data_IF_163989761602
#
_entry.id   IF_163989761602
#
_cell.length_a   1.000
_cell.length_b   1.000
_cell.length_c   1.000
_cell.angle_alpha   90.00
_cell.angle_beta   90.00
_cell.angle_gamma   90.00
#
_symmetry.space_group_name_H-M   'P 1'
#
loop_
_entity.id
_entity.type
_entity.pdbx_description
1 polymer ?
#
# COMPACT_ATOMS: atom_id res chain seq x y z
N UNK A 1 -24.79 -6.43 0.71
CA UNK A 1 -24.85 -7.39 -0.48
C UNK A 1 -24.87 -6.93 -2.05
N UNK A 2 -25.49 -5.56 -1.98
CA UNK A 2 -25.29 -5.00 -3.30
C UNK A 2 -23.88 -4.36 -3.81
N UNK A 3 -23.21 -3.67 -3.36
CA UNK A 3 -21.48 -3.92 -3.28
C UNK A 3 -20.97 -4.96 -4.13
N UNK A 4 -21.03 -5.88 -3.65
CA UNK A 4 -20.61 -7.70 -3.24
C UNK A 4 -21.35 -7.79 -4.84
N UNK A 5 -22.45 -7.46 -5.24
CA UNK A 5 -22.70 -8.15 -6.89
C UNK A 5 -22.26 -7.09 -7.77
N UNK A 6 -22.04 -5.31 -7.20
CA UNK A 6 -21.93 -4.45 -8.17
C UNK A 6 -20.18 -4.53 -8.39
N UNK A 7 -19.28 -5.50 -7.70
CA UNK A 7 -18.13 -5.67 -7.93
C UNK A 7 -17.82 -6.86 -9.08
N UNK A 8 -18.57 -8.15 -8.48
CA UNK A 8 -18.38 -9.51 -9.35
C UNK A 8 -18.57 -8.94 -10.58
N UNK A 9 -19.90 -8.03 -10.57
CA UNK A 9 -20.56 -7.47 -11.86
C UNK A 9 -19.06 -6.68 -12.84
N UNK A 10 -18.44 -6.10 -11.86
CA UNK A 10 -17.46 -5.19 -13.02
C UNK A 10 -16.03 -5.76 -13.05
N UNK A 11 -16.00 -7.36 -12.10
CA UNK A 11 -14.96 -8.19 -12.67
C UNK A 11 -15.21 -9.21 -13.57
N UNK A 12 -16.80 -9.37 -14.23
CA UNK A 12 -17.05 -10.28 -15.46
C UNK A 12 -16.84 -9.44 -16.32
N UNK A 13 -17.28 -7.85 -16.46
CA UNK A 13 -17.20 -7.02 -17.77
C UNK A 13 -15.53 -6.90 -18.35
N UNK A 14 -14.80 -6.80 -17.57
CA UNK A 14 -12.82 -7.10 -17.73
C UNK A 14 -12.62 -8.25 -18.25
N UNK A 15 -13.39 -9.80 -17.69
CA UNK A 15 -13.17 -10.74 -18.11
C UNK A 15 -13.48 -11.37 -19.07
N UNK A 16 -14.83 -11.05 -19.56
CA UNK A 16 -15.63 -11.08 -20.64
C UNK A 16 -16.05 -10.22 -21.03
N UNK A 17 -15.77 -8.86 -21.82
CA UNK A 17 -16.22 -7.63 -22.36
C UNK A 17 -16.96 -7.93 -23.12
N UNK A 18 -18.47 -7.15 -23.85
CA UNK A 18 -18.99 -6.67 -24.98
C UNK A 18 -18.08 -6.09 -25.77
N UNK A 19 -18.25 -6.87 -26.74
CA UNK A 19 -17.31 -6.33 -28.28
C UNK A 19 -17.78 -6.81 -29.25
N UNK A 20 -19.03 -5.58 -29.56
CA UNK A 20 -19.53 -5.83 -31.05
C UNK A 20 -18.83 -5.36 -32.42
N UNK A 21 -18.64 -5.43 -33.43
CA UNK A 21 -18.08 -5.10 -34.73
C UNK A 21 -19.52 -4.74 -35.80
N UNK A 22 -19.34 -3.12 -35.75
CA UNK A 22 -20.28 -2.65 -36.31
C UNK A 22 -19.77 -2.65 -38.18
N UNK A 23 -20.57 -2.84 -39.19
CA UNK A 23 -19.76 -3.08 -40.30
C UNK A 23 -20.51 -1.90 -41.08
N UNK A 24 -21.00 -0.96 -40.50
CA UNK A 24 -21.98 0.25 -41.23
C UNK A 24 -20.49 1.39 -40.98
N UNK A 25 -20.13 1.42 -39.73
CA UNK A 25 -18.89 2.24 -39.33
C UNK A 25 -17.79 1.48 -39.37
N UNK A 26 -17.16 0.40 -39.69
CA UNK A 26 -15.84 -0.60 -39.76
C UNK A 26 -15.43 -0.05 -38.86
N UNK A 27 -16.10 -0.11 -37.47
CA UNK A 27 -15.41 0.18 -36.14
C UNK A 27 -16.17 -0.79 -34.85
N UNK A 28 -15.36 -0.95 -34.09
CA UNK A 28 -15.30 -1.82 -33.05
C UNK A 28 -16.21 -1.07 -31.46
N UNK A 29 -17.52 -1.66 -30.90
CA UNK A 29 -17.31 -1.23 -29.82
C UNK A 29 -17.31 -2.26 -28.73
N UNK A 30 -16.69 -1.42 -27.14
CA UNK A 30 -15.68 -2.11 -26.20
C UNK A 30 -16.65 -1.94 -24.95
N UNK A 31 -17.69 -2.69 -24.60
CA UNK A 31 -18.39 -2.47 -23.27
C UNK A 31 -19.62 -1.05 -23.73
N UNK A 32 -19.82 -0.54 -24.69
CA UNK A 32 -20.58 -0.17 -25.61
C UNK A 32 -20.17 1.32 -25.81
N UNK A 33 -18.56 1.45 -25.99
CA UNK A 33 -17.66 2.96 -26.27
C UNK A 33 -17.19 2.17 -27.53
N UNK A 34 -16.77 3.19 -28.32
CA UNK A 34 -16.32 3.20 -29.40
C UNK A 34 -14.52 3.02 -28.98
N UNK A 35 -13.72 1.77 -29.99
CA UNK A 35 -12.57 1.42 -28.97
C UNK A 35 -12.15 2.63 -29.69
N UNK A 36 -11.73 3.54 -30.71
CA UNK A 36 -11.08 5.04 -30.94
C UNK A 36 -11.61 6.39 -30.04
N UNK A 37 -12.28 6.11 -29.45
CA UNK A 37 -12.80 7.09 -28.29
C UNK A 37 -12.99 6.94 -27.07
N UNK A 38 -12.16 5.65 -26.55
CA UNK A 38 -11.42 5.04 -25.87
C UNK A 38 -10.49 6.08 -24.94
N UNK A 39 -10.75 7.13 -23.95
CA UNK A 39 -9.69 8.15 -23.03
C UNK A 39 -8.83 7.39 -22.63
N UNK A 40 -7.34 8.22 -22.85
CA UNK A 40 -5.83 7.64 -22.25
C UNK A 40 -6.40 7.08 -21.08
N UNK A 41 -6.80 7.58 -19.92
CA UNK A 41 -7.54 7.09 -18.55
C UNK A 41 -8.14 6.42 -18.11
N UNK A 42 -8.70 5.64 -19.23
CA UNK A 42 -10.33 4.58 -19.36
C UNK A 42 -9.68 3.45 -17.96
N UNK A 43 -8.85 2.81 -18.58
CA UNK A 43 -8.42 1.61 -17.52
C UNK A 43 -8.12 1.99 -16.40
N UNK A 44 -6.63 3.11 -16.10
CA UNK A 44 -6.13 3.13 -15.07
C UNK A 44 -7.91 3.84 -13.99
N UNK A 45 -8.54 4.49 -14.59
CA UNK A 45 -9.68 5.09 -13.53
C UNK A 45 -10.70 3.69 -13.39
N UNK A 46 -11.01 3.01 -14.33
CA UNK A 46 -11.38 1.71 -13.69
C UNK A 46 -10.59 1.01 -12.97
N UNK A 47 -9.72 0.63 -13.36
CA UNK A 47 -8.79 -0.01 -11.84
C UNK A 47 -9.09 0.77 -10.52
N UNK A 48 -8.77 1.79 -10.40
CA UNK A 48 -9.00 2.70 -9.42
C UNK A 48 -10.51 2.43 -8.80
N UNK A 49 -11.52 2.81 -10.05
CA UNK A 49 -12.72 2.17 -9.47
C UNK A 49 -12.96 1.24 -8.48
N UNK A 50 -12.47 -0.11 -8.90
CA UNK A 50 -12.48 -1.01 -8.33
C UNK A 50 -12.12 -1.43 -7.20
N UNK A 51 -10.62 -0.58 -6.92
CA UNK A 51 -9.72 -1.04 -5.66
C UNK A 51 -10.60 -0.12 -4.79
N UNK A 52 -11.40 0.88 -5.45
CA UNK A 52 -12.19 1.60 -4.13
C UNK A 52 -13.29 0.79 -3.86
N UNK A 53 -14.37 0.05 -4.73
CA UNK A 53 -15.29 -0.97 -4.04
C UNK A 53 -14.35 -2.15 -3.32
N UNK A 54 -13.52 -2.46 -3.12
CA UNK A 54 -12.98 -3.33 -2.53
C UNK A 54 -12.81 -3.05 -0.97
N UNK A 55 -11.98 -1.87 -1.38
CA UNK A 55 -11.95 -1.06 0.03
C UNK A 55 -13.09 -0.95 0.97
N UNK A 56 -14.09 -0.39 0.08
CA UNK A 56 -15.55 -0.61 0.62
C UNK A 56 -16.07 -1.65 1.62
N UNK A 57 -15.75 -3.50 0.96
CA UNK A 57 -15.92 -4.51 1.27
C UNK A 57 -15.24 -4.95 2.36
N UNK A 58 -13.98 -4.46 2.51
CA UNK A 58 -12.61 -5.31 2.98
C UNK A 58 -13.33 -4.81 4.76
N UNK A 59 -13.40 -5.98 5.70
CA UNK A 59 -13.42 -5.75 7.06
C UNK A 59 -13.12 -7.07 7.34
N UNK A 60 -11.92 -6.82 8.40
CA UNK A 60 -11.07 -7.78 9.15
C UNK A 60 -11.85 -8.28 10.13
N UNK A 61 -12.84 -7.27 11.03
CA UNK A 61 -13.64 -8.09 12.00
C UNK A 61 -14.50 -8.95 11.16
N UNK A 62 -14.94 -9.09 10.48
CA UNK A 62 -16.32 -9.89 9.85
C UNK A 62 -15.48 -11.10 8.85
N UNK A 63 -16.05 -12.13 10.07
CA UNK A 63 -15.20 -14.03 9.03
C UNK A 63 -16.15 -14.00 7.46
N UNK A 64 -17.07 -13.24 7.49
CA UNK A 64 -18.08 -13.99 6.44
C UNK A 64 -17.34 -12.97 5.31
N UNK A 65 -16.83 -11.48 5.51
CA UNK A 65 -16.50 -10.92 4.12
C UNK A 65 -14.78 -10.95 4.14
N UNK A 66 -13.94 -11.68 4.74
CA UNK A 66 -12.68 -11.82 5.09
C UNK A 66 -12.78 -13.23 4.35
N UNK A 67 -13.72 -14.31 4.33
CA UNK A 67 -13.69 -15.23 3.71
C UNK A 67 -13.94 -15.06 2.02
N UNK A 68 -14.91 -14.46 1.96
CA UNK A 68 -15.37 -12.97 0.67
C UNK A 68 -14.54 -13.30 0.01
N UNK A 69 -13.62 -12.57 0.58
CA UNK A 69 -12.31 -11.66 -0.28
C UNK A 69 -11.40 -12.84 -1.03
N UNK A 70 -10.77 -13.97 0.02
CA UNK A 70 -10.11 -14.79 -0.31
C UNK A 70 -11.19 -15.50 -1.17
N UNK A 71 -11.86 -16.07 -1.45
CA UNK A 71 -13.00 -16.60 -2.73
C UNK A 71 -13.02 -15.79 -3.80
N UNK A 72 -13.25 -14.41 -3.63
CA UNK A 72 -13.18 -13.41 -4.56
C UNK A 72 -11.77 -13.08 -5.43
N UNK A 73 -10.46 -13.38 -4.57
CA UNK A 73 -9.27 -13.07 -4.95
C UNK A 73 -8.60 -14.74 -6.35
N UNK A 74 -9.37 -15.58 -5.51
CA UNK A 74 -9.06 -17.04 -6.11
C UNK A 74 -9.88 -17.12 -7.15
N UNK A 75 -10.99 -16.32 -7.90
CA UNK A 75 -11.59 -16.50 -8.96
C UNK A 75 -11.40 -15.35 -9.92
N UNK A 76 -10.72 -14.16 -9.61
CA UNK A 76 -10.02 -13.28 -10.52
C UNK A 76 -8.78 -13.23 -10.63
N UNK A 77 -7.96 -13.74 -9.80
CA UNK A 77 -6.54 -14.42 -10.59
C UNK A 77 -7.18 -15.63 -11.35
N UNK A 78 -8.03 -16.71 -11.31
CA UNK A 78 -8.09 -17.73 -12.59
C UNK A 78 -8.31 -16.87 -13.68
N UNK A 79 -9.30 -15.73 -13.13
CA UNK A 79 -9.83 -14.76 -15.04
C UNK A 79 -8.97 -13.93 -15.56
N UNK A 80 -7.81 -13.74 -14.45
CA UNK A 80 -6.46 -13.32 -15.25
C UNK A 80 -5.58 -14.27 -15.73
N UNK A 81 -5.34 -15.19 -15.20
CA UNK A 81 -4.90 -16.46 -16.00
C UNK A 81 -5.49 -16.78 -17.08
N UNK A 82 -6.86 -16.88 -17.23
CA UNK A 82 -7.29 -17.89 -18.38
C UNK A 82 -7.46 -16.46 -19.72
N UNK A 83 -6.84 -15.10 -19.47
CA UNK A 83 -6.94 -13.72 -20.13
C UNK A 83 -5.42 -14.24 -21.02
N UNK A 84 -4.30 -14.17 -19.88
CA UNK A 84 -3.02 -14.69 -20.36
C UNK A 84 -2.81 -15.75 -21.37
N UNK A 85 -4.01 -16.85 -21.53
CA UNK A 85 -3.56 -17.55 -22.16
C UNK A 85 -3.87 -17.20 -23.71
N UNK A 86 -4.54 -16.28 -24.04
CA UNK A 86 -4.85 -15.51 -25.37
C UNK A 86 -4.18 -14.90 -25.64
N UNK A 87 -3.96 -14.92 -27.37
CA UNK A 87 -2.75 -14.76 -27.86
C UNK A 87 -3.71 -13.10 -28.60
N UNK A 88 -3.38 -12.40 -28.27
CA UNK A 88 -4.28 -10.56 -28.67
C UNK A 88 -3.40 -10.09 -29.97
N UNK A 89 -2.66 -10.37 -30.23
CA UNK A 89 -1.10 -9.80 -31.62
C UNK A 89 -1.53 -10.31 -32.45
N UNK A 90 -2.37 -12.08 -31.88
CA UNK A 90 -2.68 -13.03 -33.34
C UNK A 90 -4.45 -12.06 -34.39
N UNK A 91 -3.75 -11.89 -35.39
CA UNK A 91 -5.35 -11.53 -35.86
C UNK A 91 -7.09 -12.12 -36.10
N UNK A 92 -6.46 -13.65 -36.07
CA UNK A 92 -7.62 -14.32 -36.11
C UNK A 92 -8.40 -14.51 -34.82
N UNK A 93 -7.24 -14.86 -33.78
CA UNK A 93 -7.84 -13.98 -32.35
C UNK A 93 -8.95 -12.77 -32.47
N UNK A 94 -8.20 -11.62 -32.82
CA UNK A 94 -9.10 -10.82 -32.83
C UNK A 94 -9.87 -10.57 -33.69
N UNK A 95 -9.95 -11.41 -34.64
CA UNK A 95 -11.00 -11.68 -35.61
C UNK A 95 -12.22 -12.45 -35.04
N UNK A 96 -12.30 -13.44 -34.10
CA UNK A 96 -12.91 -14.17 -33.25
C UNK A 96 -13.90 -13.97 -31.85
N UNK A 97 -13.24 -13.03 -31.74
CA UNK A 97 -13.61 -12.42 -30.34
C UNK A 97 -14.77 -11.39 -30.67
N UNK A 98 -15.19 -10.28 -31.59
CA UNK A 98 -16.32 -9.66 -32.41
C UNK A 98 -17.13 -10.08 -32.54
N UNK A 99 -18.88 -10.07 -32.19
CA UNK A 99 -20.14 -10.63 -32.65
C UNK A 99 -20.09 -9.30 -33.71
N UNK A 100 -20.70 -9.90 -35.21
CA UNK A 100 -21.42 -9.07 -36.19
C UNK A 100 -22.01 -8.49 -36.17
N UNK A 101 -22.66 -6.95 -35.82
CA UNK A 101 -23.74 -6.72 -35.50
C UNK A 101 -24.00 -5.52 -37.02
N UNK A 102 -25.66 -6.04 -37.87
CA UNK A 102 -26.23 -5.72 -39.04
C UNK A 102 -26.91 -4.23 -38.11
N UNK A 103 -27.02 -3.16 -38.63
CA UNK A 103 -28.19 -2.34 -37.79
C UNK A 103 -28.45 -1.38 -38.97
N UNK A 104 -30.18 -1.48 -38.50
CA UNK A 104 -30.81 -0.19 -38.80
C UNK A 104 -30.29 1.24 -38.40
N UNK A 105 -30.60 2.41 -39.29
CA UNK A 105 -29.86 3.40 -39.02
C UNK A 105 -30.19 4.19 -37.31
N UNK A 106 -31.24 3.71 -36.33
CA UNK A 106 -31.82 4.66 -35.85
C UNK A 106 -31.62 4.33 -33.98
N UNK A 107 -30.33 2.96 -33.75
CA UNK A 107 -29.96 3.07 -32.50
C UNK A 107 -29.46 3.04 -31.63
N UNK A 108 -27.96 3.42 -32.51
CA UNK A 108 -26.35 3.43 -32.06
C UNK A 108 -25.86 4.90 -32.74
N UNK A 109 -25.30 5.87 -31.50
CA UNK A 109 -24.80 7.36 -31.80
C UNK A 109 -23.34 6.71 -32.65
N UNK A 110 -23.22 7.13 -33.64
CA UNK A 110 -22.00 6.93 -34.76
C UNK A 110 -20.71 7.57 -33.94
N UNK A 111 -19.75 6.97 -34.24
CA UNK A 111 -18.35 7.09 -33.29
C UNK A 111 -18.16 9.20 -34.35
N UNK A 112 -17.60 9.76 -33.35
CA UNK A 112 -17.18 11.71 -33.36
C UNK A 112 -16.07 11.72 -34.67
N UNK A 113 -15.07 10.28 -34.70
CA UNK A 113 -14.13 10.61 -36.01
C UNK A 113 -14.23 9.03 -36.20
N UNK A 114 -13.67 8.72 -37.52
CA UNK A 114 -13.32 7.83 -37.83
C UNK A 114 -12.27 6.75 -37.26
N UNK A 115 -12.24 5.70 -37.54
CA UNK A 115 -11.16 4.94 -36.37
C UNK A 115 -9.56 5.22 -37.10
N UNK A 116 -9.28 5.55 -38.61
CA UNK A 116 -8.88 5.82 -39.31
C UNK A 116 -8.00 7.32 -39.17
N UNK A 117 -9.02 7.93 -38.64
CA UNK A 117 -8.82 10.40 -38.47
C UNK A 117 -8.11 10.33 -37.13
N UNK A 118 -7.93 9.02 -36.68
CA UNK A 118 -7.25 9.06 -35.37
C UNK A 118 -5.61 10.14 -35.28
N UNK A 119 -5.03 10.00 -36.63
CA UNK A 119 -3.73 10.43 -36.58
C UNK A 119 -3.74 12.10 -36.55
N UNK A 120 -4.76 12.79 -35.99
CA UNK A 120 -4.65 14.00 -35.69
C UNK A 120 -4.81 14.61 -34.16
N UNK A 121 -5.53 13.45 -33.38
CA UNK A 121 -5.73 13.45 -32.11
C UNK A 121 -4.95 13.41 -30.94
N UNK A 122 -4.12 14.37 -30.55
CA UNK A 122 -2.53 14.02 -29.34
C UNK A 122 -3.26 13.27 -28.59
N UNK A 123 -4.48 12.83 -28.16
CA UNK A 123 -5.06 12.77 -26.73
C UNK A 123 -5.26 11.56 -27.11
N UNK A 124 -4.95 9.94 -27.30
CA UNK A 124 -4.90 8.77 -27.15
C UNK A 124 -3.94 7.86 -26.22
N UNK A 125 -4.08 6.89 -25.83
CA UNK A 125 -3.34 5.93 -25.28
C UNK A 125 -1.74 5.56 -25.15
N UNK A 126 -1.79 5.54 -26.90
CA UNK A 126 -0.62 5.49 -27.35
C UNK A 126 0.31 6.23 -28.62
N UNK A 127 1.13 6.30 -29.00
CA UNK A 127 1.46 7.58 -29.78
C UNK A 127 1.65 6.37 -31.92
N UNK A 128 1.23 7.29 -32.00
CA UNK A 128 0.72 6.65 -33.75
C UNK A 128 1.53 5.95 -34.04
N UNK A 129 2.97 6.26 -33.77
CA UNK A 129 3.62 5.02 -33.83
C UNK A 129 4.30 3.52 -33.42
N UNK A 130 3.51 3.37 -32.40
CA UNK A 130 2.92 2.16 -31.59
C UNK A 130 2.15 1.82 -32.30
N UNK A 131 0.96 2.70 -32.81
CA UNK A 131 -0.07 1.81 -33.73
C UNK A 131 0.33 1.47 -34.59
N UNK A 132 1.42 1.91 -35.54
CA UNK A 132 2.07 0.86 -36.90
C UNK A 132 2.70 0.04 -36.14
N UNK A 133 3.57 -0.06 -35.55
CA UNK A 133 4.30 -0.94 -34.83
C UNK A 133 3.24 -1.84 -34.37
N UNK A 134 2.19 -2.18 -33.63
CA UNK A 134 0.75 -2.92 -33.15
C UNK A 134 0.45 -3.02 -34.87
N UNK A 135 0.37 -2.71 -35.16
CA UNK A 135 -0.36 -3.22 -36.73
C UNK A 135 0.56 -3.86 -37.48
N UNK A 136 1.56 -3.55 -37.94
CA UNK A 136 2.42 -4.66 -38.61
C UNK A 136 2.81 -5.89 -37.79
N UNK A 137 2.72 -5.57 -36.70
CA UNK A 137 2.95 -6.61 -35.92
C UNK A 137 1.64 -7.74 -36.16
N UNK A 138 0.45 -7.48 -35.83
CA UNK A 138 -0.85 -8.52 -35.77
C UNK A 138 -0.90 -8.65 -37.53
N UNK A 139 -0.43 -7.82 -38.09
CA UNK A 139 -0.56 -8.29 -40.01
C UNK A 139 0.69 -9.11 -40.25
N UNK A 140 2.06 -9.40 -39.71
CA UNK A 140 2.90 -10.07 -39.52
C UNK A 140 3.67 -9.74 -40.97
N UNK A 141 3.91 -8.29 -41.16
CA UNK A 141 4.82 -7.48 -41.96
C UNK A 141 6.21 -7.72 -41.64
N UNK A 142 6.92 -8.15 -41.89
CA UNK A 142 8.22 -9.25 -41.95
C UNK A 142 9.26 -7.64 -42.28
N UNK A 143 10.10 -7.46 -41.50
CA UNK A 143 11.25 -6.39 -41.79
C UNK A 143 10.34 -5.12 -41.59
N UNK A 144 9.57 -4.51 -40.93
CA UNK A 144 9.02 -3.26 -40.38
C UNK A 144 10.02 -2.95 -39.43
N UNK A 145 11.36 -2.55 -39.72
CA UNK A 145 12.55 -1.92 -39.00
C UNK A 145 12.23 -0.79 -38.00
N UNK A 146 12.65 -0.57 -36.75
CA UNK A 146 12.29 0.18 -35.78
C UNK A 146 11.91 1.72 -36.73
N UNK A 147 11.55 2.69 -36.18
CA UNK A 147 11.65 4.42 -36.83
C UNK A 147 11.99 4.84 -35.76
N UNK A 148 12.77 5.68 -36.00
CA UNK A 148 13.67 6.63 -34.87
C UNK A 148 12.63 8.07 -34.90
N UNK A 149 11.38 8.22 -34.08
CA UNK A 149 10.92 8.73 -34.21
C UNK A 149 11.17 10.65 -33.88
N UNK A 150 11.97 11.15 -32.89
CA UNK A 150 12.18 12.37 -32.29
C UNK A 150 12.58 13.18 -33.59
N UNK A 151 12.87 12.91 -34.99
CA UNK A 151 13.53 13.93 -35.80
C UNK A 151 12.28 14.05 -37.02
N UNK A 152 11.16 13.79 -37.65
CA UNK A 152 10.67 13.66 -38.43
C UNK A 152 8.84 13.95 -38.92
N UNK A 153 8.80 14.82 -39.75
CA UNK A 153 7.38 15.67 -40.28
C UNK A 153 6.11 14.95 -40.73
N UNK A 154 5.09 15.18 -40.51
CA UNK A 154 3.31 14.27 -41.05
C UNK A 154 3.53 13.25 -41.76
N UNK A 155 4.41 13.87 -43.66
CA UNK A 155 4.89 13.37 -44.69
C UNK A 155 5.19 11.78 -44.20
N UNK A 156 6.24 11.42 -43.52
CA UNK A 156 6.67 10.29 -43.24
C UNK A 156 5.93 9.32 -42.43
N UNK A 157 4.49 9.79 -41.87
CA UNK A 157 3.82 8.69 -41.04
C UNK A 157 2.80 8.28 -42.50
N UNK A 158 2.68 8.90 -43.19
CA UNK A 158 1.32 8.75 -44.18
C UNK A 158 2.25 7.51 -45.71
N UNK A 159 3.91 8.10 -45.10
CA UNK A 159 4.40 7.05 -46.61
C UNK A 159 4.73 5.26 -45.50
N UNK A 160 4.59 5.44 -44.15
CA UNK A 160 4.79 3.94 -43.47
C UNK A 160 3.61 3.57 -43.90
N UNK A 161 2.54 3.99 -43.34
CA UNK A 161 0.77 3.60 -43.75
C UNK A 161 0.75 2.93 -44.96
N UNK A 162 1.28 4.03 -46.13
CA UNK A 162 1.02 3.49 -47.55
C UNK A 162 1.94 2.28 -47.46
N UNK A 163 3.55 2.21 -47.24
CA UNK A 163 3.71 1.00 -47.34
C UNK A 163 3.19 -0.22 -46.52
N UNK A 164 2.35 0.08 -45.47
CA UNK A 164 1.59 -1.08 -44.54
C UNK A 164 0.83 -1.41 -45.49
N UNK A 165 -0.38 -0.52 -46.14
CA UNK A 165 -1.18 -1.00 -47.22
C UNK A 165 -0.59 -1.61 -48.03
N UNK A 166 -0.05 -1.09 -48.87
CA UNK A 166 0.94 -1.75 -50.33
C UNK A 166 1.19 -2.95 -49.55
N UNK A 167 1.64 -3.43 -48.59
CA UNK A 167 2.28 -5.03 -48.23
C UNK A 167 1.19 -5.47 -47.58
N UNK A 168 -0.39 -4.84 -47.52
CA UNK A 168 -1.57 -5.78 -46.90
C UNK A 168 -1.88 -5.73 -48.54
N UNK A 169 -1.83 -5.26 -49.75
CA UNK A 169 -2.48 -5.40 -50.39
C UNK A 169 -4.40 -5.39 -50.50
N UNK A 170 -4.68 -3.96 -49.39
CA UNK A 170 -5.87 -3.77 -49.13
C UNK A 170 -6.50 -2.69 -50.16
N UNK A 171 -7.77 -2.83 -50.26
CA UNK A 171 -8.27 -1.58 -50.68
C UNK A 171 -8.90 -0.35 -49.22
N UNK A 172 -8.60 1.01 -49.95
CA UNK A 172 -9.06 1.47 -48.74
C UNK A 172 -10.21 1.93 -48.14
N UNK A 173 -10.91 1.44 -48.58
CA UNK A 173 -12.74 0.83 -47.81
C UNK A 173 -12.51 -0.16 -46.34
N UNK A 174 -11.14 -0.68 -46.62
CA UNK A 174 -11.12 -1.70 -45.27
C UNK A 174 -10.14 -1.09 -44.29
N UNK A 175 -9.66 -0.30 -44.68
CA UNK A 175 -8.65 0.96 -43.83
C UNK A 175 -9.03 0.94 -42.17
N UNK A 176 -10.46 1.37 -42.06
CA UNK A 176 -11.19 1.27 -40.74
C UNK A 176 -11.26 0.15 -39.99
N UNK A 177 -11.44 -1.07 -40.74
CA UNK A 177 -11.51 -2.08 -40.24
C UNK A 177 -10.07 -2.58 -39.89
N UNK A 178 -8.73 -2.70 -40.21
CA UNK A 178 -7.53 -2.76 -40.18
C UNK A 178 -7.38 -1.87 -38.57
N UNK A 179 -7.34 -0.86 -38.66
CA UNK A 179 -7.19 -0.14 -37.21
C UNK A 179 -8.00 -0.28 -36.25
N UNK A 180 -9.09 -0.85 -35.97
CA UNK A 180 -10.49 -1.09 -35.33
C UNK A 180 -9.49 -2.34 -34.54
N UNK A 181 -9.02 -3.41 -35.30
CA UNK A 181 -8.46 -4.43 -34.89
C UNK A 181 -7.57 -4.13 -33.91
N UNK A 182 -7.02 -3.57 -34.48
CA UNK A 182 -5.37 -2.41 -33.98
C UNK A 182 -5.93 -1.91 -32.48
N UNK A 183 -6.59 -1.38 -32.33
CA UNK A 183 -7.67 -0.78 -31.08
C UNK A 183 -7.85 -1.89 -30.10
N UNK A 184 -9.19 -2.46 -30.69
CA UNK A 184 -9.09 -3.93 -29.81
C UNK A 184 -8.03 -4.48 -29.18
N UNK A 185 -6.99 -4.71 -29.52
CA UNK A 185 -5.98 -5.18 -29.21
C UNK A 185 -5.39 -4.40 -28.29
N UNK A 186 -5.28 -2.93 -28.77
CA UNK A 186 -4.44 -2.39 -27.37
C UNK A 186 -5.94 -2.40 -25.89
N UNK A 187 -7.31 -2.13 -26.52
CA UNK A 187 -8.36 -2.35 -25.35
C UNK A 187 -8.29 -3.75 -24.44
N UNK A 188 -8.03 -5.00 -25.23
CA UNK A 188 -8.24 -5.96 -25.08
C UNK A 188 -6.45 -6.28 -24.00
N UNK A 189 -5.72 -5.82 -23.95
CA UNK A 189 -4.24 -5.64 -23.34
C UNK A 189 -4.27 -5.14 -22.18
N UNK A 190 -4.98 -3.74 -22.60
CA UNK A 190 -5.39 -3.23 -21.06
C UNK A 190 -6.04 -3.76 -20.28
N UNK A 191 -6.82 -4.33 -20.60
CA UNK A 191 -8.24 -5.01 -19.53
C UNK A 191 -6.94 -6.49 -18.81
N UNK A 192 -6.43 -6.37 -19.52
CA UNK A 192 -5.75 -7.88 -19.23
C UNK A 192 -4.86 -7.46 -17.79
N UNK A 193 -4.03 -6.04 -18.32
CA UNK A 193 -3.10 -5.82 -17.70
C UNK A 193 -3.91 -4.82 -16.64
N UNK A 194 -4.94 -4.35 -16.53
CA UNK A 194 -5.78 -3.90 -15.57
C UNK A 194 -6.35 -4.88 -14.47
N UNK A 195 -6.75 -6.55 -14.91
CA UNK A 195 -7.27 -6.96 -14.37
C UNK A 195 -5.83 -8.05 -13.40
N UNK A 196 -4.42 -7.95 -14.02
CA UNK A 196 -3.29 -8.29 -13.08
C UNK A 196 -2.95 -7.34 -11.97
N UNK A 197 -3.12 -5.77 -12.54
CA UNK A 197 -3.27 -5.15 -11.13
C UNK A 197 -4.38 -5.58 -10.00
N UNK A 198 -5.61 -5.60 -10.30
CA UNK A 198 -6.81 -5.81 -9.42
C UNK A 198 -6.12 -7.07 -8.87
N UNK A 199 -5.78 -7.64 -9.44
CA UNK A 199 -4.87 -9.47 -8.87
C UNK A 199 -4.07 -8.92 -7.71
N UNK A 200 -3.05 -8.56 -8.25
CA UNK A 200 -1.84 -7.88 -6.83
C UNK A 200 -2.02 -7.39 -6.03
N UNK A 201 -3.40 -6.46 -6.13
CA UNK A 201 -3.86 -5.74 -5.19
C UNK A 201 -4.66 -6.88 -4.09
N UNK A 202 -5.31 -7.50 -4.92
CA UNK A 202 -6.66 -8.68 -3.95
C UNK A 202 -5.06 -9.45 -3.30
N UNK A 203 -3.93 -9.91 -3.66
CA UNK A 203 -3.13 -10.75 -3.40
C UNK A 203 -2.44 -10.40 -2.21
N UNK A 204 -2.08 -8.66 -1.55
CA UNK A 204 -1.76 -7.85 -0.88
C UNK A 204 -2.45 -8.03 0.19
N UNK A 205 -3.82 -7.94 0.24
CA UNK A 205 -4.89 -7.86 0.77
C UNK A 205 -4.85 -9.30 1.44
N UNK A 206 -4.88 -10.39 1.11
CA UNK A 206 -5.44 -11.54 1.19
C UNK A 206 -3.81 -12.38 2.41
N UNK A 207 -2.85 -11.23 1.63
CA UNK A 207 -1.26 -11.94 2.50
C UNK A 207 -1.39 -11.04 3.67
N UNK A 208 -2.13 -9.89 4.02
CA UNK A 208 -2.56 -9.25 4.82
C UNK A 208 -3.26 -9.77 5.98
N UNK A 209 -4.49 -10.38 5.35
CA UNK A 209 -5.27 -10.99 6.21
C UNK A 209 -4.62 -12.64 6.86
N UNK A 210 -3.44 -13.41 6.08
CA UNK A 210 -3.15 -14.53 6.59
C UNK A 210 -1.96 -14.06 7.04
N UNK A 211 -1.59 -12.84 7.35
CA UNK A 211 -0.36 -12.54 8.32
C UNK A 211 -2.03 -12.60 9.67
N UNK A 212 -2.39 -11.94 9.56
CA UNK A 212 -3.60 -11.09 10.86
C UNK A 212 -3.89 -12.50 11.48
N UNK A 213 -4.39 -13.62 10.61
CA UNK A 213 -5.53 -14.39 11.12
C UNK A 213 -4.12 -15.73 11.54
N UNK A 214 -2.81 -15.90 10.93
CA UNK A 214 -2.01 -17.14 11.11
C UNK A 214 -0.81 -15.82 12.53
N UNK A 215 -1.38 -14.72 12.91
CA UNK A 215 -0.85 -13.93 13.93
C UNK A 215 -1.12 -14.73 15.22
N UNK A 216 -0.39 -15.97 15.76
CA UNK A 216 -0.35 -16.41 16.73
C UNK A 216 0.31 -15.05 17.60
N UNK A 217 -0.67 -15.03 18.47
CA UNK A 217 -0.72 -14.01 19.65
C UNK A 217 0.16 -14.55 20.57
N UNK A 218 0.08 -16.01 20.33
CA UNK A 218 1.01 -16.89 21.79
C UNK A 218 2.38 -17.22 21.21
N UNK A 219 3.06 -16.64 20.44
CA UNK A 219 4.36 -17.33 19.72
C UNK A 219 5.09 -15.49 20.13
N UNK A 220 4.94 -14.61 19.89
CA UNK A 220 5.70 -13.30 20.60
C UNK A 220 5.41 -13.72 22.13
N UNK A 221 6.08 -14.30 23.15
CA UNK A 221 6.06 -13.62 24.34
C UNK A 221 6.00 -12.54 24.36
N UNK A 222 5.21 -11.11 24.65
CA UNK A 222 5.60 -9.82 24.78
C UNK A 222 6.83 -9.39 25.65
N UNK A 223 7.31 -10.38 26.05
CA UNK A 223 8.64 -10.24 26.71
C UNK A 223 9.90 -10.07 25.65
N UNK A 224 9.84 -11.22 24.78
CA UNK A 224 10.61 -10.68 23.63
C UNK A 224 11.25 -9.59 22.67
N UNK A 225 9.67 -8.90 22.87
CA UNK A 225 9.56 -7.56 22.50
C UNK A 225 10.59 -6.31 23.09
N UNK A 226 9.65 -6.83 24.58
CA UNK A 226 9.69 -6.24 25.58
C UNK A 226 11.39 -5.92 25.60
N UNK A 227 12.48 -6.88 25.87
CA UNK A 227 13.65 -7.34 26.07
C UNK A 227 14.52 -7.04 25.24
N UNK A 228 14.49 -6.49 23.78
CA UNK A 228 15.10 -6.21 22.98
C UNK A 228 15.10 -4.17 22.32
N UNK A 229 13.95 -3.45 22.97
CA UNK A 229 13.84 -1.92 22.77
C UNK A 229 15.02 -1.66 23.59
N UNK A 230 15.75 -0.99 22.82
CA UNK A 230 17.09 -0.32 23.91
C UNK A 230 16.45 1.11 24.49
N UNK A 231 14.69 1.83 24.65
CA UNK A 231 14.11 2.05 25.41
C UNK A 231 13.36 1.31 26.78
N UNK A 232 13.62 -0.25 26.65
CA UNK A 232 12.81 -0.50 27.51
C UNK A 232 13.69 -1.28 28.28
N UNK A 233 15.17 -0.59 28.94
CA UNK A 233 16.06 -0.92 29.78
C UNK A 233 15.53 -1.22 31.51
N UNK A 234 15.89 -2.19 31.88
CA UNK A 234 15.47 -2.76 33.07
C UNK A 234 16.15 -2.14 34.47
N UNK A 235 16.20 -1.22 35.07
CA UNK A 235 16.73 -0.59 36.08
C UNK A 235 15.80 -0.71 37.20
N UNK A 236 16.54 -1.79 38.03
CA UNK A 236 16.79 -2.46 39.40
C UNK A 236 17.30 -1.83 40.50
N UNK A 237 16.89 -1.17 41.43
CA UNK A 237 17.46 -0.07 42.45
C UNK A 237 17.30 -1.05 44.01
N UNK A 238 18.59 -0.99 44.54
CA UNK A 238 18.77 -2.04 45.61
C UNK A 238 18.06 -1.54 46.82
N UNK A 239 17.20 -0.69 46.76
CA UNK A 239 16.38 0.19 47.90
C UNK A 239 15.12 0.10 47.77
N UNK A 240 14.34 0.14 49.10
CA UNK A 240 12.66 -0.87 49.07
C UNK A 240 12.05 0.73 48.29
N UNK A 241 10.31 0.34 48.14
CA UNK A 241 9.78 1.42 47.39
C UNK A 241 9.86 2.90 47.66
N UNK A 242 9.83 2.65 48.90
CA UNK A 242 9.32 4.31 49.60
C UNK A 242 10.45 5.14 49.53
N UNK A 243 12.12 4.25 49.51
CA UNK A 243 13.25 5.41 49.17
C UNK A 243 13.62 5.67 48.00
N UNK A 244 13.09 4.48 47.01
CA UNK A 244 12.88 4.86 45.83
C UNK A 244 12.15 6.16 45.06
N UNK A 245 11.11 6.58 45.82
CA UNK A 245 10.29 7.68 45.68
C UNK A 245 11.05 8.63 46.04
N UNK A 246 11.60 8.69 47.38
CA UNK A 246 11.95 9.98 47.97
C UNK A 246 13.89 9.80 47.16
N UNK A 247 13.97 9.56 46.40
CA UNK A 247 15.16 9.56 45.81
C UNK A 247 14.94 10.66 44.58
N UNK A 248 14.05 9.66 43.30
CA UNK A 248 13.82 10.77 42.79
C UNK A 248 12.83 12.05 43.13
N UNK A 249 12.50 12.62 44.22
CA UNK A 249 12.18 13.31 44.84
C UNK A 249 13.40 14.61 45.13
N UNK A 250 13.86 14.10 45.75
CA UNK A 250 15.00 14.64 46.58
C UNK A 250 15.89 15.07 45.19
N UNK A 251 15.94 14.23 44.08
CA UNK A 251 16.80 14.82 43.15
C UNK A 251 16.34 15.42 42.38
N UNK A 252 15.26 15.71 42.43
CA UNK A 252 14.63 16.58 41.66
C UNK A 252 14.11 18.14 42.14
N UNK A 253 13.74 17.99 43.57
CA UNK A 253 13.83 19.15 44.52
C UNK A 253 15.13 19.52 44.46
N UNK A 254 16.33 19.20 44.66
CA UNK A 254 17.84 19.57 44.31
C UNK A 254 18.69 20.17 42.83
N UNK A 255 17.24 20.12 42.21
CA UNK A 255 17.72 20.31 40.39
C UNK A 255 18.41 19.84 40.06
N UNK A 256 19.03 18.24 40.51
CA UNK A 256 19.66 17.52 39.54
C UNK A 256 19.18 16.85 38.24
N UNK A 257 17.70 16.95 38.59
CA UNK A 257 16.68 16.29 37.52
C UNK A 257 15.71 17.41 37.24
N UNK A 258 15.23 17.88 36.05
CA UNK A 258 14.44 18.54 35.77
C UNK A 258 13.22 17.60 34.88
N UNK A 259 11.99 17.74 35.73
CA UNK A 259 10.83 17.46 34.84
C UNK A 259 9.66 18.36 34.34
N UNK A 260 9.42 18.39 33.24
CA UNK A 260 8.57 19.88 32.57
C UNK A 260 7.74 19.17 33.55
N UNK A 261 6.99 20.12 34.23
CA UNK A 261 5.31 20.38 34.94
C UNK A 261 4.93 21.39 34.81
N UNK A 262 4.65 21.75 33.41
CA UNK A 262 3.77 22.74 32.42
C UNK A 262 2.44 22.43 32.22
N UNK A 263 1.72 22.61 33.04
CA UNK A 263 -0.38 22.54 33.01
C UNK A 263 -0.70 21.90 33.88
N UNK A 264 0.42 21.68 35.09
CA UNK A 264 0.01 20.62 36.19
C UNK A 264 -0.49 20.94 37.60
N UNK A 265 -1.68 20.61 37.92
CA UNK A 265 -1.89 21.02 39.22
C UNK A 265 -1.06 20.78 40.46
N UNK A 266 -0.07 19.28 40.43
CA UNK A 266 1.00 18.87 41.12
C UNK A 266 1.93 19.12 41.18
N UNK A 267 3.16 19.30 41.75
CA UNK A 267 4.61 19.33 41.67
C UNK A 267 5.03 18.54 40.97
N UNK A 268 4.89 16.91 40.95
CA UNK A 268 5.18 15.58 40.96
C UNK A 268 4.63 15.07 40.12
N UNK A 269 3.31 15.68 39.47
CA UNK A 269 2.39 15.00 38.45
C UNK A 269 3.34 14.35 37.80
N UNK A 270 3.93 14.87 36.32
CA UNK A 270 4.82 13.72 35.72
C UNK A 270 5.96 13.02 36.12
N UNK A 271 6.46 13.55 37.11
CA UNK A 271 7.50 12.41 37.79
C UNK A 271 6.74 11.28 38.41
N UNK A 272 5.81 11.33 39.13
CA UNK A 272 4.90 10.06 39.49
C UNK A 272 4.85 9.52 38.26
N UNK A 273 3.98 9.77 37.41
CA UNK A 273 3.83 9.15 36.07
C UNK A 273 5.27 8.41 35.40
N UNK A 274 6.00 9.58 35.12
CA UNK A 274 7.02 8.35 34.60
C UNK A 274 7.86 7.11 35.56
N UNK A 275 7.75 7.33 36.74
CA UNK A 275 8.24 6.22 38.11
C UNK A 275 7.19 5.34 37.49
N UNK A 276 6.05 5.53 37.23
CA UNK A 276 5.03 4.67 37.29
C UNK A 276 4.90 3.74 35.80
N UNK A 277 5.28 4.39 35.06
CA UNK A 277 5.52 3.98 33.62
C UNK A 277 6.67 3.55 32.82
N UNK A 278 7.61 3.40 33.96
CA UNK A 278 9.27 2.93 33.60
C UNK A 278 9.29 1.57 34.22
N UNK A 279 10.71 0.89 33.46
CA UNK A 279 10.76 -0.42 33.38
C UNK A 279 11.65 -0.06 34.84
N UNK A 280 11.23 0.28 36.07
CA UNK A 280 11.71 0.24 37.29
C UNK A 280 11.30 -1.21 38.16
N UNK A 281 12.28 -1.03 38.90
CA UNK A 281 12.26 -2.35 39.64
C UNK A 281 12.83 -1.58 41.33
N UNK A 282 12.09 -2.49 42.62
CA UNK A 282 12.75 -2.37 43.69
C UNK A 282 13.52 -3.68 44.81
N UNK A 283 13.95 -3.35 45.27
CA UNK A 283 13.91 -4.51 46.32
C UNK A 283 13.37 -4.51 47.55
N UNK A 284 12.99 -5.82 47.71
CA UNK A 284 11.50 -5.84 49.27
C UNK A 284 11.84 -7.24 49.88
N UNK A 285 12.19 -7.04 50.94
CA UNK A 285 12.55 -8.35 51.68
C UNK A 285 12.89 -9.76 50.60
N UNK A 286 14.41 -9.36 49.99
CA UNK A 286 15.46 -10.14 48.95
C UNK A 286 14.26 -10.44 47.85
N UNK A 287 13.36 -9.69 47.28
CA UNK A 287 12.51 -9.72 46.22
C UNK A 287 12.93 -8.62 45.54
N UNK A 288 12.66 -8.65 44.06
CA UNK A 288 12.69 -7.53 42.84
C UNK A 288 11.69 -7.39 42.25
N UNK A 289 10.56 -6.19 42.89
CA UNK A 289 9.06 -6.31 42.82
C UNK A 289 9.53 -4.89 41.06
N UNK A 290 8.54 -4.87 40.20
CA UNK A 290 8.07 -3.82 39.43
C UNK A 290 7.84 -2.75 40.47
N UNK A 291 8.05 -1.11 39.76
CA UNK A 291 7.37 -0.20 40.33
C UNK A 291 5.78 -0.17 40.38
N UNK A 292 4.85 -0.10 40.86
CA UNK A 292 3.84 0.32 40.20
C UNK A 292 2.64 1.08 41.62
N UNK A 293 2.03 2.14 41.23
CA UNK A 293 1.66 2.36 42.06
C UNK A 293 1.68 3.92 43.04
N UNK A 294 3.49 4.17 42.79
CA UNK A 294 4.31 5.29 42.99
C UNK A 294 3.66 6.36 43.95
N UNK A 295 2.27 6.45 43.73
CA UNK A 295 1.34 7.84 44.09
C UNK A 295 0.88 7.13 45.47
N UNK A 296 1.39 6.32 46.22
CA UNK A 296 0.82 5.89 47.25
C UNK A 296 1.74 6.21 48.24
N UNK A 297 3.30 5.67 47.62
CA UNK A 297 4.52 6.99 48.26
C UNK A 297 4.33 7.87 48.84
N UNK A 298 4.52 8.52 47.72
CA UNK A 298 4.42 10.11 47.28
C UNK A 298 3.06 10.45 48.27
N UNK A 299 1.94 9.94 48.49
CA UNK A 299 1.35 10.44 49.20
C UNK A 299 1.13 9.95 50.96
N UNK A 300 2.05 9.26 51.27
CA UNK A 300 2.52 9.13 52.43
C UNK A 300 3.72 10.15 52.93
N UNK A 301 4.49 10.99 52.36
CA UNK A 301 5.80 11.75 52.88
C UNK A 301 5.11 13.08 52.58
N UNK A 302 4.24 13.58 51.65
CA UNK A 302 3.40 14.93 51.41
C UNK A 302 3.17 15.31 52.28
N UNK A 303 2.17 14.44 53.31
CA UNK A 303 1.03 14.66 53.63
C UNK A 303 0.77 14.28 55.37
N UNK A 304 2.30 13.72 55.58
CA UNK A 304 2.68 13.46 56.71
C UNK A 304 4.40 13.57 57.17
N UNK A 305 4.95 14.29 58.16
CA UNK A 305 6.61 14.85 58.24
C UNK A 305 6.91 13.14 59.33
N UNK A 306 6.45 12.04 59.42
CA UNK A 306 7.02 10.97 60.11
C UNK A 306 7.76 10.46 59.31
N UNK A 307 7.73 11.20 57.85
CA UNK A 307 8.65 10.37 56.48
C UNK A 307 10.63 11.25 56.49
N UNK A 308 10.05 12.24 57.52
CA UNK A 308 11.40 12.74 57.51
C UNK A 308 12.41 11.99 57.99
N UNK A 309 12.62 11.34 58.47
CA UNK A 309 13.40 10.07 59.17
C UNK A 309 13.93 9.26 57.97
N UNK A 310 12.84 8.83 57.29
CA UNK A 310 13.23 7.87 55.70
C UNK A 310 14.04 8.53 54.71
N UNK A 311 13.54 10.29 55.04
CA UNK A 311 14.64 11.16 53.92
C UNK A 311 16.12 11.38 54.47
N UNK A 312 16.13 11.93 55.41
CA UNK A 312 17.47 11.89 56.58
C UNK A 312 18.39 10.29 55.90
N UNK A 313 17.39 9.34 56.53
CA UNK A 313 18.43 8.07 56.09
C UNK A 313 19.09 7.54 54.59
N UNK A 314 17.91 8.07 53.57
CA UNK A 314 18.62 8.12 52.06
C UNK A 314 19.28 8.80 52.16
N UNK A 315 19.24 9.98 52.44
CA UNK A 315 20.71 10.78 52.17
C UNK A 315 21.68 11.02 52.77
N UNK A 316 21.58 9.92 53.93
CA UNK A 316 23.07 9.44 54.43
C UNK A 316 23.56 8.90 53.71
N UNK A 317 22.91 7.47 52.99
CA UNK A 317 23.19 6.25 52.98
C UNK A 317 23.49 6.74 51.19
N UNK A 318 23.14 7.67 50.09
CA UNK A 318 23.60 8.39 48.89
C UNK A 318 24.93 9.02 49.37
N UNK A 319 25.40 10.04 50.38
CA UNK A 319 25.78 10.67 50.83
C UNK A 319 27.55 9.40 51.36
N UNK A 320 27.58 8.36 51.94
CA UNK A 320 28.03 7.09 52.16
C UNK A 320 28.40 7.08 50.88
N UNK A 321 27.69 6.49 50.04
CA UNK A 321 28.20 5.81 48.66
C UNK A 321 29.00 6.54 47.85
N UNK A 322 28.32 8.21 47.93
CA UNK A 322 28.93 9.03 46.93
C UNK A 322 30.34 9.27 47.37
N UNK A 323 30.71 9.25 48.66
CA UNK A 323 31.87 9.33 49.02
C UNK A 323 33.03 8.14 49.50
N UNK A 324 32.24 7.17 48.91
CA UNK A 324 33.35 5.81 49.07
C UNK A 324 33.89 5.97 47.38
N UNK A 325 32.51 6.11 46.57
CA UNK A 325 33.43 6.24 44.86
C UNK A 325 34.33 7.50 44.87
N UNK A 326 33.69 8.27 45.39
CA UNK A 326 35.32 9.59 45.08
C UNK A 326 36.22 9.18 45.62
N UNK A 327 36.47 8.74 46.74
CA UNK A 327 37.74 7.91 47.29
C UNK A 327 38.31 6.40 46.53
N UNK A 328 37.76 6.50 45.83
CA UNK A 328 38.10 5.12 44.57
C UNK A 328 38.75 5.54 43.69
N UNK A 329 38.14 6.91 42.80
CA UNK A 329 38.60 7.81 41.96
C UNK A 329 39.56 8.57 42.07
N UNK A 330 39.76 9.17 43.42
CA UNK A 330 41.05 9.47 43.65
C UNK A 330 41.49 8.77 43.99
N UNK A 331 41.63 7.73 44.41
CA UNK A 331 43.08 6.78 44.49
C UNK A 331 43.73 6.10 43.29
N UNK A 332 42.49 5.69 42.43
CA UNK A 332 42.94 5.36 40.94
C UNK A 332 43.76 6.39 40.17
N UNK A 333 43.35 7.99 40.35
CA UNK A 333 44.08 8.82 40.22
C UNK A 333 45.53 8.97 40.22
N UNK A 334 45.88 8.43 41.49
CA UNK A 334 47.26 8.55 42.26
C UNK A 334 47.69 7.45 42.15
N UNK A 335 47.40 6.20 41.09
CA UNK A 335 48.20 5.06 40.82
C UNK A 335 48.90 4.82 39.35
N UNK A 336 48.44 6.42 38.80
CA UNK A 336 48.98 6.41 37.23
C UNK A 336 48.11 5.50 36.09
N UNK A 337 46.92 5.01 36.14
CA UNK A 337 46.59 4.26 35.16
C UNK A 337 45.26 4.98 34.26
N UNK A 338 46.43 5.79 33.40
CA UNK A 338 45.59 5.87 32.27
C UNK A 338 46.77 5.79 30.89
#
# INVERSE_FOLDING_TARGET
MQNIIDLNSEIEKIAQPEIEFHQKFQNIRFDGNWVNELNYNHFEDWEKRIKDKINKIVDLESPSKVKFIKVFQQDVLQKYNDLLKVDYDNLETLKSIPRIIFMTDSIIKPPKTKVSEFYFSGDIMDGFEEILLKMAEIYKIESFDYYDGDNHPDSQKDILQDEILHRLNIEDNQLDTIYSYVFLCFALKSTTKLLGGITKYLDYLVNLINKIENFEEDKLTLDEVYDNDPNNLKLEFKINKINVALFYRVFHDLGIFEVDNKNQKHPYSNLKNYINGSNMYYLENHKVEKIKNINKEFAKFLNDNKYEKHEINLIELLISKLKSRKEEIEANSEEGLL
#
